data_IF_670930549797
#
_entry.id   IF_670930549797
#
_cell.length_a   1.000
_cell.length_b   1.000
_cell.length_c   1.000
_cell.angle_alpha   90.00
_cell.angle_beta   90.00
_cell.angle_gamma   90.00
#
_symmetry.space_group_name_H-M   'P 1'
#
loop_
_entity.id
_entity.type
_entity.pdbx_description
1 polymer ?
#
# COMPACT_ATOMS: atom_id res chain seq x y z
N UNK A 1 -9.94 14.95 0.46
CA UNK A 1 -9.43 13.55 0.48
C UNK A 1 -10.35 12.41 0.03
N UNK A 2 -11.32 12.13 0.14
CA UNK A 2 -11.87 10.72 0.13
C UNK A 2 -12.67 11.11 -1.34
N UNK A 3 -13.22 12.02 -1.60
CA UNK A 3 -13.85 12.76 -2.92
C UNK A 3 -13.15 12.60 -3.41
N UNK A 4 -11.90 13.21 -4.21
CA UNK A 4 -10.93 13.89 -4.63
C UNK A 4 -10.04 12.14 -4.71
N UNK A 5 -9.73 11.19 -3.87
CA UNK A 5 -9.46 10.20 -4.24
C UNK A 5 -9.99 9.28 -4.81
N UNK A 6 -11.64 8.93 -5.24
CA UNK A 6 -12.54 8.30 -5.79
C UNK A 6 -12.93 9.42 -7.07
N UNK A 7 -12.70 10.54 -6.99
CA UNK A 7 -12.97 11.62 -8.34
C UNK A 7 -11.56 10.51 -8.86
N UNK A 8 -10.45 10.51 -8.49
CA UNK A 8 -9.07 10.39 -9.70
C UNK A 8 -9.33 8.81 -10.01
N UNK A 9 -9.90 7.58 -9.04
CA UNK A 9 -10.64 6.64 -9.25
C UNK A 9 -11.37 6.25 -10.33
N UNK A 10 -12.31 6.89 -10.21
CA UNK A 10 -12.87 7.00 -11.73
C UNK A 10 -12.66 7.54 -13.04
N UNK A 11 -11.85 8.35 -13.01
CA UNK A 11 -10.81 8.98 -13.95
C UNK A 11 -9.74 7.35 -14.37
N UNK A 12 -9.16 6.69 -13.55
CA UNK A 12 -8.75 5.77 -13.96
C UNK A 12 -9.66 4.39 -14.61
N UNK A 13 -10.96 4.13 -13.64
CA UNK A 13 -11.98 3.43 -14.31
C UNK A 13 -12.14 4.11 -16.29
N UNK A 14 -12.48 5.03 -16.42
CA UNK A 14 -12.50 5.68 -17.57
C UNK A 14 -11.82 5.00 -18.35
N UNK A 15 -10.13 5.58 -18.25
CA UNK A 15 -8.75 5.21 -18.88
C UNK A 15 -8.69 3.60 -19.29
N UNK A 16 -8.92 2.35 -17.98
CA UNK A 16 -9.02 1.20 -18.05
C UNK A 16 -10.14 0.76 -19.47
N UNK A 17 -11.27 1.51 -20.07
CA UNK A 17 -11.84 1.46 -21.49
C UNK A 17 -12.79 -0.09 -21.13
N UNK A 18 -13.31 -0.25 -20.44
CA UNK A 18 -14.27 -1.71 -19.72
C UNK A 18 -13.63 -2.77 -19.09
N UNK A 19 -12.26 -2.79 -18.45
CA UNK A 19 -11.20 -3.50 -18.22
C UNK A 19 -11.50 -3.73 -16.82
N UNK A 20 -12.12 -2.49 -16.39
CA UNK A 20 -12.36 -2.75 -14.99
C UNK A 20 -13.93 -2.07 -14.14
N UNK A 21 -14.48 -2.63 -13.03
CA UNK A 21 -15.91 -2.31 -12.63
C UNK A 21 -15.91 -1.54 -12.54
N UNK A 22 -17.12 -1.35 -12.93
CA UNK A 22 -17.83 0.60 -13.46
C UNK A 22 -17.71 1.26 -12.63
N UNK A 23 -17.69 1.53 -11.03
CA UNK A 23 -17.48 2.80 -10.12
C UNK A 23 -16.34 1.98 -9.31
N UNK A 24 -15.67 3.26 -8.50
CA UNK A 24 -15.21 3.07 -7.34
C UNK A 24 -16.39 2.13 -6.50
N UNK A 25 -15.77 1.44 -5.40
CA UNK A 25 -16.39 0.97 -4.21
C UNK A 25 -16.70 1.84 -3.15
N UNK A 26 -17.69 1.46 -2.01
CA UNK A 26 -17.74 2.78 -1.04
C UNK A 26 -17.51 2.01 0.14
N UNK A 27 -17.42 1.10 0.45
CA UNK A 27 -17.39 0.25 1.89
C UNK A 27 -16.60 -1.36 1.24
N UNK A 28 -16.34 -2.31 2.19
CA UNK A 28 -15.56 -2.84 2.28
C UNK A 28 -16.44 -4.77 1.84
N UNK A 29 -17.91 -4.67 1.36
CA UNK A 29 -18.68 -5.11 1.20
C UNK A 29 -18.46 -5.17 -0.37
N UNK A 30 -19.08 -3.67 -1.20
CA UNK A 30 -18.86 -3.52 -2.32
C UNK A 30 -17.56 -3.81 -3.17
N UNK A 31 -16.25 -3.63 -2.18
CA UNK A 31 -15.27 -3.84 -2.40
C UNK A 31 -14.68 -5.24 -2.78
N UNK A 32 -15.29 -6.13 -1.93
CA UNK A 32 -15.54 -7.72 -2.30
C UNK A 32 -16.64 -8.00 -3.50
N UNK A 33 -17.78 -7.55 -3.48
CA UNK A 33 -18.33 -8.07 -4.57
C UNK A 33 -18.16 -7.38 -6.02
N UNK A 34 -17.50 -6.33 -5.93
CA UNK A 34 -16.64 -5.99 -7.19
C UNK A 34 -15.84 -7.03 -7.78
N UNK A 35 -14.51 -7.30 -6.68
CA UNK A 35 -13.79 -8.61 -6.91
C UNK A 35 -14.41 -9.66 -7.53
N UNK A 36 -15.33 -10.03 -7.22
CA UNK A 36 -15.77 -11.78 -7.40
C UNK A 36 -16.42 -11.01 -9.00
N UNK A 37 -16.58 -10.10 -9.69
CA UNK A 37 -16.87 -9.87 -11.10
C UNK A 37 -15.69 -10.42 -12.02
N UNK A 38 -14.64 -10.60 -11.37
CA UNK A 38 -13.30 -10.96 -12.25
C UNK A 38 -12.66 -9.02 -12.39
N UNK A 39 -13.28 -8.51 -12.48
CA UNK A 39 -12.47 -7.63 -13.40
C UNK A 39 -11.81 -6.38 -12.58
N UNK A 40 -10.85 -6.18 -13.29
CA UNK A 40 -10.09 -4.89 -12.46
C UNK A 40 -10.72 -3.61 -11.32
N UNK A 41 -10.71 -3.98 -9.83
CA UNK A 41 -11.30 -2.80 -9.01
C UNK A 41 -10.47 -1.60 -8.41
N UNK A 42 -11.12 -0.34 -9.12
CA UNK A 42 -9.94 0.51 -8.44
C UNK A 42 -11.50 1.31 -7.83
N UNK A 43 -10.54 1.32 -6.57
CA UNK A 43 -11.29 2.59 -5.09
C UNK A 43 -10.02 3.61 -4.46
N UNK A 44 -11.02 4.24 -4.37
CA UNK A 44 -10.56 5.41 -3.49
C UNK A 44 -10.65 5.57 -1.86
N UNK A 45 -11.02 6.38 -1.04
CA UNK A 45 -10.84 6.27 0.22
C UNK A 45 -12.00 5.85 0.61
N UNK A 46 -12.36 4.73 2.01
CA UNK A 46 -13.30 4.16 2.28
C UNK A 46 -14.52 4.76 3.29
N UNK A 47 -13.71 5.45 4.62
CA UNK A 47 -13.84 5.72 5.53
C UNK A 47 -13.11 7.22 5.91
N UNK A 48 -14.17 7.91 6.65
CA UNK A 48 -13.23 9.56 6.93
C UNK A 48 -12.14 9.44 8.46
N UNK A 49 -10.99 9.13 8.51
CA UNK A 49 -9.88 9.73 9.26
C UNK A 49 -9.20 8.13 9.25
N UNK A 50 -9.20 7.35 8.16
CA UNK A 50 -8.47 6.23 7.67
C UNK A 50 -7.09 6.82 7.07
N UNK A 51 -6.37 6.13 7.17
CA UNK A 51 -5.13 6.42 6.03
C UNK A 51 -5.21 5.66 4.78
N UNK A 52 -4.76 5.81 3.85
CA UNK A 52 -4.67 4.72 2.59
C UNK A 52 -4.04 3.87 2.73
N UNK A 53 -3.18 3.76 3.66
CA UNK A 53 -2.14 2.44 3.98
C UNK A 53 -3.04 1.50 4.79
N UNK A 54 -3.97 2.02 5.62
CA UNK A 54 -4.74 1.26 6.68
C UNK A 54 -5.95 0.83 5.60
N UNK A 55 -6.58 2.06 4.87
CA UNK A 55 -7.60 1.37 3.68
C UNK A 55 -6.84 0.39 2.96
N UNK A 56 -6.18 0.15 2.27
CA UNK A 56 -5.12 -0.65 0.96
C UNK A 56 -5.22 -2.04 2.03
N UNK A 57 -4.32 -2.06 3.21
CA UNK A 57 -4.31 -3.50 3.72
C UNK A 57 -6.03 -4.04 4.40
N UNK A 58 -7.22 -3.08 4.96
CA UNK A 58 -8.03 -3.69 5.05
C UNK A 58 -8.69 -4.12 3.56
N UNK A 59 -8.86 -3.48 2.65
CA UNK A 59 -9.21 -4.09 1.50
C UNK A 59 -8.24 -5.58 1.28
N UNK A 60 -6.82 -5.73 1.04
CA UNK A 60 -6.34 -6.86 0.87
C UNK A 60 -6.91 -7.92 1.84
N UNK A 61 -6.83 -7.67 3.10
CA UNK A 61 -7.42 -8.32 4.07
C UNK A 61 -9.20 -8.79 3.54
N UNK A 62 -9.44 -8.19 3.37
CA UNK A 62 -11.50 -8.68 3.15
C UNK A 62 -11.08 -9.64 1.80
N UNK A 63 -10.53 -9.25 0.57
CA UNK A 63 -10.50 -10.11 -1.03
C UNK A 63 -9.71 -10.93 -0.60
N UNK A 64 -9.02 -11.32 0.42
CA UNK A 64 -7.46 -12.49 0.79
C UNK A 64 -7.01 -12.10 -0.57
N UNK A 65 -6.10 -10.79 -0.32
CA UNK A 65 -5.17 -10.97 -1.28
C UNK A 65 -3.91 -11.70 -1.43
N UNK A 66 -3.44 -12.26 -2.69
CA UNK A 66 -1.70 -12.92 -2.60
C UNK A 66 -0.88 -12.34 -1.83
N UNK A 67 -1.13 -10.49 -2.53
CA UNK A 67 0.29 -9.95 -2.22
C UNK A 67 -0.54 -8.40 -2.07
N UNK A 68 0.26 -7.77 -1.10
CA UNK A 68 0.05 -6.72 -1.01
C UNK A 68 1.23 -5.74 -1.34
N UNK A 69 0.77 -4.73 -2.28
CA UNK A 69 2.19 -3.68 -2.92
C UNK A 69 1.60 -2.18 -2.39
N UNK A 70 2.48 -1.35 -1.19
CA UNK A 70 2.28 -0.22 -0.94
C UNK A 70 3.37 0.40 -1.70
N UNK A 71 2.87 0.77 -2.64
CA UNK A 71 3.95 1.43 -3.84
C UNK A 71 4.06 3.59 -3.11
N UNK A 72 4.70 3.73 -3.06
CA UNK A 72 4.99 4.99 -2.10
C UNK A 72 6.29 5.80 -3.28
N UNK A 73 6.87 7.11 -2.56
CA UNK A 73 7.61 8.04 -3.00
C UNK A 73 8.89 7.53 -2.84
N UNK A 74 9.44 6.24 -2.39
CA UNK A 74 10.53 6.36 -2.15
C UNK A 74 10.67 4.36 -2.48
N UNK A 75 11.96 3.85 -3.18
CA UNK A 75 12.08 2.62 -3.41
C UNK A 75 12.04 1.67 -2.76
N UNK A 76 12.11 1.60 -1.41
CA UNK A 76 11.79 0.87 0.03
C UNK A 76 12.17 1.24 1.34
N UNK A 77 12.29 0.53 2.12
CA UNK A 77 12.57 0.52 3.31
C UNK A 77 14.19 1.24 3.86
N UNK A 78 14.73 1.84 4.73
CA UNK A 78 15.48 2.62 4.60
C UNK A 78 16.13 2.54 6.33
N UNK A 79 17.23 2.17 6.90
CA UNK A 79 17.82 2.60 8.04
C UNK A 79 17.56 4.14 8.93
N UNK A 80 17.48 4.98 7.73
CA UNK A 80 17.36 6.40 8.38
C UNK A 80 16.32 7.29 6.70
N UNK A 81 16.21 8.08 6.63
CA UNK A 81 15.64 8.66 5.61
C UNK A 81 16.42 9.33 4.46
N UNK A 82 15.98 8.45 3.15
CA UNK A 82 17.21 8.59 2.01
C UNK A 82 17.34 10.37 1.73
N UNK A 83 16.07 11.16 1.88
CA UNK A 83 16.28 12.35 1.33
C UNK A 83 17.12 13.34 2.60
N UNK A 84 17.24 12.98 3.59
CA UNK A 84 18.13 13.40 4.81
C UNK A 84 19.63 13.05 4.71
N UNK A 85 19.66 11.81 4.58
CA UNK A 85 20.74 10.98 4.94
C UNK A 85 21.17 10.30 3.36
N UNK A 86 21.91 10.94 2.48
CA UNK A 86 23.05 10.29 1.60
C UNK A 86 23.49 8.85 1.64
N UNK A 87 23.85 8.41 3.02
CA UNK A 87 23.99 6.98 3.04
C UNK A 87 23.13 6.13 4.07
N UNK A 88 22.09 6.63 3.85
CA UNK A 88 20.67 5.51 4.31
C UNK A 88 20.73 4.00 3.49
N UNK A 89 21.08 2.96 3.83
CA UNK A 89 20.74 1.67 3.53
C UNK A 89 19.56 0.92 3.30
N UNK A 90 19.03 0.96 2.19
CA UNK A 90 17.67 0.22 2.16
C UNK A 90 17.83 -1.36 2.37
N UNK A 91 17.06 -1.73 3.31
CA UNK A 91 16.28 -3.24 3.52
C UNK A 91 16.25 -4.33 2.15
N UNK A 92 16.72 -5.07 2.04
CA UNK A 92 15.81 -6.02 0.82
C UNK A 92 14.88 -6.75 1.71
N UNK A 93 14.69 -6.97 2.99
CA UNK A 93 13.91 -7.67 3.98
C UNK A 93 13.51 -7.06 5.26
N UNK A 94 12.61 -6.78 5.86
CA UNK A 94 12.64 -6.44 7.43
C UNK A 94 11.63 -6.91 8.02
N UNK A 95 12.07 -7.39 9.34
CA UNK A 95 11.19 -8.15 9.87
C UNK A 95 9.93 -6.95 10.54
N UNK A 96 8.68 -7.15 10.76
CA UNK A 96 7.60 -6.57 11.12
C UNK A 96 7.67 -5.55 12.77
N UNK A 97 8.35 -6.34 13.35
CA UNK A 97 8.88 -5.72 14.77
C UNK A 97 9.76 -4.74 14.44
N UNK A 98 10.82 -5.43 13.49
CA UNK A 98 12.03 -3.89 13.36
C UNK A 98 11.15 -2.76 12.92
N UNK A 99 10.58 -3.14 11.54
CA UNK A 99 9.95 -1.96 11.10
C UNK A 99 9.09 -1.00 11.86
N UNK A 100 8.28 -2.07 13.13
CA UNK A 100 7.45 -1.08 14.05
C UNK A 100 8.48 -0.18 15.30
N UNK A 101 9.37 -0.70 15.14
CA UNK A 101 10.49 0.13 16.25
C UNK A 101 11.38 1.32 15.56
N UNK A 102 10.99 0.98 13.91
CA UNK A 102 12.06 2.44 13.25
C UNK A 102 10.99 3.54 13.08
N UNK A 103 9.10 3.18 13.03
CA UNK A 103 8.60 4.54 12.79
C UNK A 103 8.16 4.78 14.07
N UNK A 104 8.12 4.00 15.25
CA UNK A 104 7.98 4.78 16.45
C UNK A 104 9.44 5.52 16.44
N UNK A 105 10.35 5.36 16.63
CA UNK A 105 11.52 5.82 16.54
C UNK A 105 11.24 7.52 15.97
N UNK A 106 10.49 7.56 14.57
CA UNK A 106 10.53 8.56 13.64
C UNK A 106 9.56 9.17 14.06
N UNK A 107 8.38 8.81 14.52
CA UNK A 107 7.10 9.66 14.97
C UNK A 107 7.47 10.13 16.18
N UNK A 108 8.59 10.09 16.80
CA UNK A 108 9.07 11.19 17.88
C UNK A 108 10.23 12.13 17.06
N UNK A 109 10.42 12.13 16.02
CA UNK A 109 11.12 13.07 15.19
C UNK A 109 10.36 14.06 14.43
N UNK A 110 10.24 15.45 14.27
CA UNK A 110 9.32 16.38 13.13
C UNK A 110 9.44 16.03 12.55
N UNK A 111 8.63 15.24 11.36
CA UNK A 111 9.09 14.75 10.15
C UNK A 111 9.38 13.45 9.14
N UNK A 112 8.54 12.85 10.38
CA UNK A 112 8.61 10.77 10.34
C UNK A 112 8.53 10.68 8.59
N UNK A 113 9.29 9.59 8.67
CA UNK A 113 9.37 9.47 7.47
C UNK A 113 7.94 8.09 7.01
N UNK A 114 6.66 8.59 6.53
CA UNK A 114 5.31 8.23 6.63
C UNK A 114 4.92 7.17 5.66
N UNK A 115 5.91 6.07 6.13
CA UNK A 115 5.90 4.50 5.02
C UNK A 115 4.60 3.77 4.89
N UNK A 116 4.32 3.99 6.07
CA UNK A 116 3.07 2.84 6.74
C UNK A 116 2.50 3.18 8.34
N UNK A 117 1.11 3.56 8.58
CA UNK A 117 0.40 3.68 9.62
C UNK A 117 0.22 2.06 10.57
N UNK A 118 0.07 2.25 11.96
CA UNK A 118 0.51 1.31 12.54
C UNK A 118 -1.40 0.36 12.58
N UNK A 119 -1.82 0.98 11.73
CA UNK A 119 -3.03 0.29 11.61
C UNK A 119 -3.22 -0.91 10.62
N UNK A 120 -1.89 -0.12 9.23
CA UNK A 120 -1.95 -1.17 8.47
C UNK A 120 -0.59 -2.20 8.52
N UNK A 121 0.10 -2.05 9.57
CA UNK A 121 0.64 -3.29 10.36
C UNK A 121 0.30 -4.46 11.27
N UNK A 122 -0.95 -3.89 11.74
CA UNK A 122 -1.52 -4.72 12.37
C UNK A 122 -2.21 -5.57 11.93
N UNK A 123 -3.35 -4.86 10.88
CA UNK A 123 -4.01 -5.80 9.41
C UNK A 123 -3.09 -6.55 8.39
N UNK A 124 -1.78 -6.49 8.38
CA UNK A 124 -0.61 -7.41 7.33
C UNK A 124 -0.31 -8.52 8.79
N UNK A 125 -0.27 -8.15 9.80
CA UNK A 125 0.21 -9.17 11.25
C UNK A 125 -0.88 -10.23 11.06
N UNK A 126 -1.74 -9.66 11.13
CA UNK A 126 -2.75 -10.92 11.73
C UNK A 126 -3.48 -11.47 10.35
N UNK A 127 -3.24 -10.60 8.80
CA UNK A 127 -3.95 -11.23 7.59
C UNK A 127 -3.07 -12.36 7.01
N UNK A 128 -1.51 -12.04 7.27
CA UNK A 128 -0.76 -12.80 7.08
C UNK A 128 -0.27 -11.90 5.52
N UNK A 129 -1.02 -11.06 4.72
CA UNK A 129 -0.59 -11.00 3.69
C UNK A 129 1.03 -9.98 3.33
N UNK A 130 1.72 -11.34 2.22
CA UNK A 130 2.79 -10.55 1.89
C UNK A 130 2.93 -9.40 1.37
N UNK A 131 3.71 -8.58 2.15
CA UNK A 131 3.61 -7.06 1.49
C UNK A 131 4.92 -6.60 1.07
N UNK A 132 4.89 -5.69 0.18
CA UNK A 132 6.13 -4.92 0.05
C UNK A 132 5.95 -3.74 -0.03
N UNK A 133 6.88 -3.35 0.02
CA UNK A 133 7.20 -1.08 -0.23
C UNK A 133 8.31 -1.50 -1.38
N UNK A 134 6.98 -0.39 -2.37
CA UNK A 134 7.84 -0.31 -3.54
C UNK A 134 7.87 1.21 -4.09
N UNK A 135 8.78 1.79 -5.42
CA UNK A 135 8.40 3.13 -6.12
C UNK A 135 7.26 3.15 -6.51
N UNK A 136 6.72 4.06 -6.65
CA UNK A 136 5.29 4.30 -7.17
C UNK A 136 5.66 4.60 -8.79
N UNK A 137 6.60 3.95 -9.83
CA UNK A 137 6.45 4.11 -11.25
C UNK A 137 6.03 2.67 -11.35
N UNK A 138 6.08 3.00 -13.10
CA UNK A 138 5.32 1.95 -13.70
C UNK A 138 6.34 0.63 -13.99
N UNK A 139 7.85 1.10 -14.05
CA UNK A 139 8.47 -0.14 -14.32
C UNK A 139 8.51 -0.72 -12.87
N UNK A 140 8.94 -0.65 -11.68
CA UNK A 140 8.79 -1.09 -10.37
C UNK A 140 7.43 -1.74 -9.85
N UNK A 141 6.43 -1.43 -10.68
CA UNK A 141 5.36 -1.81 -10.65
C UNK A 141 5.27 -3.29 -11.01
N UNK A 142 6.02 -3.14 -12.45
CA UNK A 142 5.38 -4.02 -13.47
C UNK A 142 6.55 -5.61 -12.89
N UNK A 143 7.83 -4.86 -12.54
CA UNK A 143 8.45 -5.99 -11.91
C UNK A 143 8.51 -6.77 -10.46
N UNK A 144 7.64 -5.60 -9.44
CA UNK A 144 6.61 -6.31 -8.42
C UNK A 144 6.01 -7.55 -8.97
N UNK A 145 4.64 -7.29 -9.32
CA UNK A 145 3.88 -7.93 -10.49
C UNK A 145 4.58 -9.08 -10.65
N UNK A 146 5.50 -9.17 -11.14
CA UNK A 146 6.23 -10.34 -11.91
C UNK A 146 7.27 -10.92 -10.64
N UNK A 147 6.65 -10.54 -9.48
CA UNK A 147 7.72 -11.37 -8.54
C UNK A 147 9.15 -11.05 -8.48
N UNK A 148 9.77 -9.95 -9.45
CA UNK A 148 10.94 -9.44 -9.38
C UNK A 148 11.31 -8.99 -8.19
N UNK A 149 12.97 -8.93 -7.70
CA UNK A 149 13.11 -8.63 -6.65
C UNK A 149 13.51 -7.34 -6.80
N UNK A 150 12.33 -6.40 -6.31
CA UNK A 150 12.43 -4.91 -6.07
C UNK A 150 11.91 -3.99 -4.89
N UNK A 151 11.92 -2.58 -3.83
CA UNK A 151 11.96 -2.71 -2.75
C UNK A 151 12.23 -3.13 -1.23
N UNK A 152 11.26 -3.23 -0.59
CA UNK A 152 11.70 -4.02 1.00
C UNK A 152 10.23 -4.90 0.90
N UNK A 153 10.83 -6.24 1.09
CA UNK A 153 9.93 -7.04 1.64
C UNK A 153 9.87 -7.35 2.97
N UNK A 154 8.54 -7.33 3.70
CA UNK A 154 7.97 -6.96 5.23
C UNK A 154 8.15 -8.54 5.13
N UNK A 155 8.84 -9.41 6.28
CA UNK A 155 8.33 -10.48 7.18
C UNK A 155 7.89 -10.61 8.06
N UNK A 156 7.15 -11.56 8.24
CA UNK A 156 6.15 -11.76 9.58
C UNK A 156 6.61 -12.99 10.34
#
# INVERSE_FOLDING_TARGET
GIEISRLNAKLLIYALKGKAYPHPPTNLTEVKQAVDSGLIVVTGGLHPGQSTNGTAALIAEKINAAEFLNATDVDGIYDSDPNKNKKAKQFKRIELKDLRSLLVHEDSMAGGYDLMDIVALKVIERSKIKTKIIKSDIKTIEKAIKDLSVGTEIIL
#
